data_IF_784586848201
#
_entry.id   IF_784586848201
#
_cell.length_a   1.000
_cell.length_b   1.000
_cell.length_c   1.000
_cell.angle_alpha   90.00
_cell.angle_beta   90.00
_cell.angle_gamma   90.00
#
_symmetry.space_group_name_H-M   'P 1'
#
loop_
_entity.id
_entity.type
_entity.pdbx_description
1 polymer ?
#
# COMPACT_ATOMS: atom_id res chain seq x y z
N UNK A 1 0.09 -73.16 -59.34
CA UNK A 1 -0.38 -74.08 -58.59
C UNK A 1 -0.56 -73.02 -57.89
N UNK A 2 -1.77 -72.73 -56.75
CA UNK A 2 -2.01 -73.16 -55.17
C UNK A 2 -1.11 -72.55 -54.70
N UNK A 3 -1.86 -71.07 -53.70
CA UNK A 3 -3.93 -70.55 -53.10
C UNK A 3 -3.16 -69.91 -52.23
N UNK A 4 -3.67 -68.97 -51.76
CA UNK A 4 -4.49 -67.51 -50.81
C UNK A 4 -3.15 -67.50 -49.73
N UNK A 5 -3.38 -66.31 -49.16
CA UNK A 5 -4.04 -66.07 -47.82
C UNK A 5 -4.03 -64.56 -47.94
N UNK A 6 -5.25 -64.13 -47.88
CA UNK A 6 -6.26 -62.52 -47.32
C UNK A 6 -5.72 -62.28 -45.94
N UNK A 7 -5.55 -61.31 -45.82
CA UNK A 7 -5.85 -60.45 -44.20
C UNK A 7 -5.97 -59.04 -44.74
N UNK A 8 -7.33 -58.75 -44.69
CA UNK A 8 -8.24 -57.07 -44.22
C UNK A 8 -7.62 -56.97 -42.78
N UNK A 9 -6.81 -55.79 -42.61
CA UNK A 9 -6.75 -55.13 -41.47
C UNK A 9 -8.14 -53.96 -41.52
N UNK A 10 -9.15 -54.44 -40.92
CA UNK A 10 -10.40 -53.37 -40.49
C UNK A 10 -9.72 -52.26 -39.83
N UNK A 11 -9.16 -51.43 -39.59
CA UNK A 11 -9.12 -50.03 -38.58
C UNK A 11 -9.85 -49.59 -38.30
N UNK A 12 -10.51 -49.28 -37.10
CA UNK A 12 -11.71 -48.86 -36.06
C UNK A 12 -10.99 -47.70 -35.94
N UNK A 13 -11.10 -46.06 -36.55
CA UNK A 13 -10.79 -45.20 -36.17
C UNK A 13 -12.44 -44.69 -35.09
N UNK A 14 -12.08 -44.76 -33.89
CA UNK A 14 -13.21 -44.30 -32.77
C UNK A 14 -12.26 -43.17 -32.38
N UNK A 15 -13.10 -42.24 -32.88
CA UNK A 15 -13.10 -40.67 -32.30
C UNK A 15 -13.44 -40.10 -31.16
N UNK A 16 -12.87 -40.19 -29.95
CA UNK A 16 -13.15 -39.91 -28.99
C UNK A 16 -13.41 -38.47 -28.58
N UNK A 17 -14.31 -37.86 -29.22
CA UNK A 17 -15.08 -36.44 -28.71
C UNK A 17 -14.90 -36.13 -27.63
N UNK A 18 -13.89 -35.69 -26.37
CA UNK A 18 -13.40 -34.55 -25.59
C UNK A 18 -13.99 -33.64 -25.46
N UNK A 19 -15.53 -33.13 -24.83
CA UNK A 19 -16.04 -32.64 -24.53
C UNK A 19 -15.09 -31.66 -23.66
N UNK A 20 -14.52 -30.96 -23.88
CA UNK A 20 -13.41 -29.43 -23.30
C UNK A 20 -14.70 -29.15 -22.65
N UNK A 21 -14.99 -29.10 -21.65
CA UNK A 21 -16.09 -28.14 -20.64
C UNK A 21 -14.75 -26.93 -20.20
N UNK A 22 -14.84 -25.57 -21.18
CA UNK A 22 -14.26 -24.33 -20.22
C UNK A 22 -13.61 -24.64 -18.89
N UNK A 23 -12.82 -25.00 -18.23
CA UNK A 23 -12.18 -24.90 -17.06
C UNK A 23 -11.97 -23.39 -16.84
N UNK A 24 -13.19 -22.61 -16.15
CA UNK A 24 -13.45 -21.44 -15.26
C UNK A 24 -12.45 -21.21 -14.42
N UNK A 25 -11.44 -21.12 -14.82
CA UNK A 25 -10.20 -21.01 -13.88
C UNK A 25 -10.82 -19.80 -12.88
N UNK A 26 -10.75 -20.57 -11.52
CA UNK A 26 -11.38 -19.25 -10.52
C UNK A 26 -9.90 -18.97 -10.45
N UNK A 27 -10.11 -17.49 -10.63
CA UNK A 27 -8.88 -16.37 -10.45
C UNK A 27 -8.47 -16.56 -8.99
N UNK A 28 -7.28 -16.97 -8.56
CA UNK A 28 -6.73 -17.27 -7.44
C UNK A 28 -6.29 -15.94 -6.95
N UNK A 29 -7.14 -15.16 -5.91
CA UNK A 29 -6.60 -13.88 -5.45
C UNK A 29 -5.04 -14.06 -5.53
N UNK A 30 -4.14 -13.85 -6.30
CA UNK A 30 -2.77 -14.73 -6.00
C UNK A 30 -2.01 -13.59 -5.12
N UNK A 31 -2.10 -13.70 -3.98
CA UNK A 31 -1.55 -13.23 -2.71
C UNK A 31 -0.14 -13.61 -2.62
N UNK A 32 0.60 -12.46 -2.61
CA UNK A 32 2.60 -12.45 -2.99
C UNK A 32 2.54 -11.87 -1.64
N UNK A 33 3.37 -13.06 -0.77
CA UNK A 33 4.42 -12.30 0.59
C UNK A 33 5.68 -11.79 -0.13
N UNK A 34 5.73 -10.81 0.95
CA UNK A 34 6.70 -10.11 0.26
C UNK A 34 7.83 -9.92 1.92
N UNK A 35 8.90 -10.21 1.72
CA UNK A 35 10.04 -10.24 3.17
C UNK A 35 11.01 -9.41 2.35
N UNK A 36 11.30 -8.97 1.94
CA UNK A 36 12.51 -8.27 0.97
C UNK A 36 12.37 -7.53 -0.52
N UNK A 37 12.61 -7.62 -1.44
CA UNK A 37 12.27 -6.81 -2.34
C UNK A 37 11.61 -7.37 -3.47
N UNK A 38 10.32 -6.20 -3.54
CA UNK A 38 9.57 -6.20 -4.56
C UNK A 38 9.67 -5.88 -5.86
N UNK A 39 9.45 -6.80 -6.88
CA UNK A 39 10.12 -6.87 -8.18
C UNK A 39 9.14 -5.66 -8.82
N UNK A 40 9.27 -4.64 -10.00
CA UNK A 40 8.31 -4.11 -10.52
C UNK A 40 7.60 -5.47 -11.30
N UNK A 41 6.11 -4.95 -11.45
CA UNK A 41 4.93 -6.05 -11.75
C UNK A 41 3.76 -5.92 -11.70
N UNK A 42 3.02 -6.46 -11.72
CA UNK A 42 1.45 -6.64 -11.23
C UNK A 42 0.87 -7.65 -10.18
N UNK A 43 0.39 -7.56 -9.22
CA UNK A 43 0.11 -8.62 -8.23
C UNK A 43 -1.22 -8.75 -7.81
N UNK A 44 -1.75 -9.43 -7.44
CA UNK A 44 -3.15 -9.27 -6.91
C UNK A 44 -3.42 -9.07 -5.58
N UNK A 45 -2.87 -9.60 -4.49
CA UNK A 45 -2.51 -8.78 -3.24
C UNK A 45 -1.16 -8.73 -2.68
N UNK A 46 -0.42 -8.07 -2.12
CA UNK A 46 0.46 -7.78 -1.57
C UNK A 46 0.22 -7.82 0.26
N UNK A 47 1.08 -9.03 0.95
CA UNK A 47 1.04 -9.23 2.25
C UNK A 47 2.54 -9.19 2.56
N UNK A 48 3.04 -7.92 3.63
CA UNK A 48 4.03 -8.32 4.20
C UNK A 48 4.08 -8.33 5.48
N UNK A 49 4.45 -9.73 5.78
CA UNK A 49 4.59 -10.74 7.21
C UNK A 49 4.88 -9.53 8.77
N UNK A 50 5.02 -10.09 9.61
CA UNK A 50 5.22 -9.76 10.79
C UNK A 50 6.60 -9.76 10.86
N UNK A 51 7.10 -8.68 11.08
CA UNK A 51 9.00 -8.08 11.25
C UNK A 51 8.69 -8.22 10.15
N UNK A 52 8.75 -8.53 9.13
CA UNK A 52 9.41 -8.58 7.43
C UNK A 52 9.80 -7.40 7.12
N UNK A 53 9.99 -6.61 6.00
CA UNK A 53 10.44 -5.70 5.40
C UNK A 53 10.41 -5.75 3.68
N UNK A 54 9.60 -5.18 3.03
CA UNK A 54 8.95 -4.96 1.65
C UNK A 54 9.37 -3.84 1.21
N UNK A 55 10.58 -4.08 0.26
CA UNK A 55 10.98 -2.69 -0.66
C UNK A 55 10.75 -2.82 -1.98
N UNK A 56 10.48 -1.49 -2.73
CA UNK A 56 9.90 -1.36 -3.83
C UNK A 56 10.48 -0.03 -4.61
N UNK A 57 11.42 -0.10 -5.36
CA UNK A 57 11.61 1.06 -6.63
C UNK A 57 10.08 1.34 -7.34
N UNK A 58 9.43 0.35 -7.61
CA UNK A 58 8.13 0.45 -8.93
C UNK A 58 9.48 0.60 -10.11
N UNK A 59 8.04 -0.05 -11.35
CA UNK A 59 6.56 0.74 -10.88
C UNK A 59 5.50 -0.98 -10.65
N UNK A 60 4.95 -0.74 -9.71
CA UNK A 60 4.17 -1.84 -9.04
C UNK A 60 2.70 -1.70 -9.56
N UNK A 61 1.61 -2.77 -10.05
CA UNK A 61 0.32 -2.36 -9.57
C UNK A 61 -0.21 -3.63 -9.13
N UNK A 62 -1.24 -3.28 -7.86
CA UNK A 62 -1.44 -4.02 -6.58
C UNK A 62 -3.20 -4.12 -6.90
N UNK A 63 -4.01 -4.83 -7.32
CA UNK A 63 -4.98 -4.53 -8.00
C UNK A 63 -5.86 -4.94 -6.05
N UNK A 64 -5.42 -5.86 -5.27
CA UNK A 64 -6.27 -6.05 -3.94
C UNK A 64 -6.34 -5.87 -3.11
N UNK A 65 -4.63 -4.92 -2.71
CA UNK A 65 -4.42 -3.66 -2.20
C UNK A 65 -2.99 -4.51 -1.36
N UNK A 66 -2.42 -3.93 -0.44
CA UNK A 66 -1.55 -4.27 0.28
C UNK A 66 -2.06 -4.53 1.79
N UNK A 67 -0.85 -5.10 2.84
CA UNK A 67 -1.69 -5.92 3.95
C UNK A 67 -0.35 -5.60 4.68
N UNK A 68 0.04 -5.07 5.94
CA UNK A 68 1.42 -4.85 6.47
C UNK A 68 0.93 -5.23 8.16
N UNK A 69 1.57 -6.25 8.30
CA UNK A 69 1.54 -7.32 9.79
C UNK A 69 2.77 -6.23 10.96
N UNK A 70 2.24 -6.62 12.16
CA UNK A 70 2.63 -5.56 12.99
C UNK A 70 4.45 -6.19 13.05
N UNK A 71 5.01 -4.66 13.18
CA UNK A 71 6.49 -4.41 13.25
C UNK A 71 7.03 -4.41 11.77
N UNK A 72 6.20 -4.77 10.66
CA UNK A 72 6.32 -5.02 9.60
C UNK A 72 7.27 -3.30 9.12
N UNK A 73 7.81 -3.07 7.84
CA UNK A 73 8.03 -2.39 7.13
C UNK A 73 7.75 -2.69 5.67
N UNK A 74 6.83 -1.53 4.80
CA UNK A 74 6.24 -1.22 3.38
C UNK A 74 7.33 -0.11 3.26
N UNK A 75 7.91 0.00 2.27
CA UNK A 75 8.42 0.93 1.27
C UNK A 75 8.22 0.78 0.03
N UNK A 76 7.57 1.82 -0.95
CA UNK A 76 7.24 2.46 -2.41
C UNK A 76 7.61 3.28 -2.82
N UNK A 77 8.94 3.37 -3.57
CA UNK A 77 9.39 4.44 -3.88
C UNK A 77 10.12 5.24 -2.96
N UNK A 78 10.88 6.40 -3.27
CA UNK A 78 11.67 7.50 -2.06
C UNK A 78 11.48 8.51 -2.41
N UNK A 79 12.57 9.41 -1.74
CA UNK A 79 12.31 10.87 -2.19
C UNK A 79 13.09 11.43 -3.25
N UNK A 80 13.74 11.02 -3.94
CA UNK A 80 14.23 10.35 -5.36
C UNK A 80 13.64 10.24 -6.33
N UNK A 81 12.82 9.94 -5.91
CA UNK A 81 11.90 9.39 -6.99
C UNK A 81 11.22 10.49 -7.54
N UNK A 82 11.42 10.68 -9.46
CA UNK A 82 11.15 11.49 -10.08
C UNK A 82 9.83 10.85 -10.95
N UNK A 83 9.70 9.62 -10.98
CA UNK A 83 7.94 8.94 -12.01
C UNK A 83 7.21 8.10 -10.87
N UNK A 84 6.14 8.08 -11.42
CA UNK A 84 5.15 7.03 -10.61
C UNK A 84 5.99 6.04 -10.05
N UNK A 85 5.51 5.32 -8.74
CA UNK A 85 6.19 4.33 -8.41
C UNK A 85 5.42 2.81 -8.60
N UNK A 86 4.08 3.59 -8.34
CA UNK A 86 2.78 2.15 -8.59
C UNK A 86 0.84 2.56 -8.28
N UNK A 87 0.47 2.12 -8.36
CA UNK A 87 -1.38 2.02 -8.53
C UNK A 87 -1.22 1.01 -7.52
N UNK A 88 -2.06 1.18 -6.47
CA UNK A 88 -2.22 0.16 -5.89
C UNK A 88 -3.67 0.82 -5.44
N UNK A 89 -4.74 -0.62 -5.84
CA UNK A 89 -6.24 -0.45 -6.35
C UNK A 89 -7.20 -0.19 -5.27
N UNK A 90 -6.81 -1.80 -4.26
CA UNK A 90 -7.17 -1.99 -2.78
C UNK A 90 -7.42 -1.36 -1.75
N UNK A 91 -5.97 -0.13 -1.58
CA UNK A 91 -5.85 0.71 -0.98
C UNK A 91 -4.62 0.27 0.12
N UNK A 92 -4.43 0.43 0.73
CA UNK A 92 -3.28 -0.24 2.20
C UNK A 92 -4.11 -0.08 3.52
N UNK A 93 -3.49 -1.47 4.06
CA UNK A 93 -4.29 -1.99 5.48
C UNK A 93 -3.13 -1.71 6.53
N UNK A 94 -2.50 -1.28 7.60
CA UNK A 94 -1.73 -1.94 8.19
C UNK A 94 -2.29 -1.91 9.33
N UNK A 95 -1.58 -2.75 10.60
CA UNK A 95 -1.83 -2.69 12.02
C UNK A 95 0.01 -3.37 13.21
N UNK A 96 -0.22 -2.07 13.57
CA UNK A 96 1.34 -2.01 14.20
C UNK A 96 2.48 -1.93 13.39
N UNK A 97 2.31 -1.40 12.11
CA UNK A 97 3.75 -1.38 11.57
C UNK A 97 4.60 -0.57 12.17
N UNK A 98 6.20 -1.19 11.65
CA UNK A 98 7.23 -0.26 11.95
C UNK A 98 7.31 1.01 11.07
N UNK A 99 7.37 0.97 9.91
CA UNK A 99 7.52 2.12 8.57
C UNK A 99 6.20 1.67 7.50
N UNK A 100 5.63 2.31 6.82
CA UNK A 100 4.61 2.83 6.00
C UNK A 100 5.38 3.63 5.12
N UNK A 101 5.91 4.03 4.06
CA UNK A 101 6.49 4.75 3.10
C UNK A 101 5.90 4.51 1.79
N UNK A 102 5.37 5.51 1.36
CA UNK A 102 4.64 5.38 0.14
C UNK A 102 4.78 6.72 -0.92
N UNK A 103 5.97 6.51 -1.80
CA UNK A 103 6.00 7.68 -2.60
C UNK A 103 5.67 7.64 -4.14
N UNK A 104 4.77 8.85 -4.43
CA UNK A 104 4.48 9.35 -5.89
C UNK A 104 4.25 7.94 -6.34
N UNK A 105 3.11 7.51 -5.65
CA UNK A 105 2.04 6.33 -6.06
C UNK A 105 0.10 6.86 -6.73
N UNK A 106 0.06 6.00 -7.17
CA UNK A 106 -1.87 6.48 -7.37
C UNK A 106 -2.49 4.96 -6.37
N UNK A 107 -3.83 5.71 -5.79
CA UNK A 107 -3.83 4.51 -3.96
C UNK A 107 -5.55 5.01 -4.18
N UNK A 108 -6.06 3.96 -4.92
CA UNK A 108 -7.53 4.09 -5.82
C UNK A 108 -8.65 3.63 -4.20
N UNK A 109 -8.04 2.74 -3.38
CA UNK A 109 -8.59 2.69 -2.21
C UNK A 109 -8.37 3.83 -1.02
N UNK A 110 -8.25 3.57 0.28
CA UNK A 110 -7.82 4.27 1.23
C UNK A 110 -6.49 4.27 1.97
N UNK A 111 -5.93 4.73 2.84
CA UNK A 111 -4.93 3.99 3.51
C UNK A 111 -5.79 4.14 5.07
N UNK A 112 -5.66 2.99 6.08
CA UNK A 112 -5.94 2.69 6.77
C UNK A 112 -4.49 2.06 7.79
N UNK A 113 -4.21 2.50 8.97
CA UNK A 113 -2.90 2.66 9.47
C UNK A 113 -3.30 2.46 11.25
N UNK A 114 -3.23 1.66 11.20
CA UNK A 114 -3.68 1.36 13.53
C UNK A 114 -2.66 0.63 13.91
N UNK A 115 -1.86 1.81 14.85
CA UNK A 115 -0.73 1.29 15.95
C UNK A 115 0.37 1.50 15.22
N UNK A 116 1.84 1.72 16.00
CA UNK A 116 2.84 1.48 15.47
C UNK A 116 3.55 0.42 16.38
N UNK A 117 5.46 0.45 15.46
CA UNK A 117 5.97 -0.38 16.61
C UNK A 117 6.69 0.02 17.62
N UNK A 118 6.71 1.39 17.85
CA UNK A 118 7.84 1.97 18.67
C UNK A 118 8.56 2.85 18.21
N UNK A 119 9.40 4.35 18.48
CA UNK A 119 10.42 4.59 17.39
C UNK A 119 11.56 4.22 17.04
N UNK A 120 12.20 3.12 17.70
CA UNK A 120 13.40 2.50 17.61
C UNK A 120 13.04 1.12 16.86
N UNK A 121 13.89 0.50 16.00
CA UNK A 121 14.16 -0.20 15.42
C UNK A 121 13.45 -0.73 13.55
N UNK A 122 13.37 -1.60 13.26
CA UNK A 122 13.20 -2.20 12.12
C UNK A 122 14.62 -2.02 11.08
N UNK A 123 14.47 -1.80 9.86
CA UNK A 123 15.51 -2.16 9.01
C UNK A 123 16.00 -0.79 8.82
N UNK A 124 15.70 0.04 9.40
CA UNK A 124 16.22 1.55 9.42
C UNK A 124 16.85 2.02 10.98
N UNK A 125 16.83 1.03 11.86
CA UNK A 125 17.31 1.86 13.20
C UNK A 125 16.11 2.68 13.95
N UNK A 126 15.67 3.43 13.46
CA UNK A 126 14.79 4.53 13.77
C UNK A 126 13.11 4.17 12.86
N UNK A 127 11.97 4.29 12.91
CA UNK A 127 10.60 3.94 12.53
C UNK A 127 10.21 5.24 12.33
N UNK A 128 9.40 5.65 10.64
CA UNK A 128 9.05 6.92 10.20
C UNK A 128 7.60 5.89 9.08
N UNK A 129 6.96 6.99 9.31
CA UNK A 129 6.07 7.27 7.88
C UNK A 129 6.43 7.99 6.96
N UNK A 130 6.55 7.74 5.80
CA UNK A 130 6.66 8.98 5.18
C UNK A 130 5.63 8.95 3.72
N UNK A 131 4.25 9.22 3.75
CA UNK A 131 3.30 9.22 3.02
C UNK A 131 3.17 10.47 2.09
N UNK A 132 4.25 10.67 0.92
CA UNK A 132 4.51 11.90 0.13
C UNK A 132 3.93 11.92 -1.49
N UNK A 133 3.45 12.82 -1.53
CA UNK A 133 3.52 12.67 -2.91
C UNK A 133 2.76 11.74 -3.97
N UNK A 134 1.53 11.50 -3.08
CA UNK A 134 0.61 10.58 -3.07
C UNK A 134 -0.52 11.16 -3.86
N UNK A 135 -1.57 10.31 -5.26
CA UNK A 135 -3.06 10.73 -5.44
C UNK A 135 -3.28 9.63 -4.18
N UNK A 136 -4.44 9.86 -3.20
CA UNK A 136 -5.40 8.82 -2.85
C UNK A 136 -6.50 8.99 -2.99
N UNK A 137 -7.34 8.12 -3.85
CA UNK A 137 -8.98 8.38 -3.95
C UNK A 137 -9.62 8.12 -2.74
N UNK A 138 -9.51 7.49 -1.81
CA UNK A 138 -10.37 7.11 -0.58
C UNK A 138 -9.56 8.24 0.60
N UNK A 139 -10.22 7.85 1.66
CA UNK A 139 -9.96 8.08 3.13
C UNK A 139 -8.87 7.93 3.40
N UNK A 140 -8.11 8.81 4.05
CA UNK A 140 -6.58 8.44 5.11
C UNK A 140 -7.71 8.34 6.44
N UNK A 141 -6.79 7.21 7.05
CA UNK A 141 -6.95 7.35 8.48
C UNK A 141 -5.79 6.81 9.24
N UNK A 142 -4.70 7.47 10.19
CA UNK A 142 -3.46 6.69 10.74
C UNK A 142 -3.86 7.30 12.11
N UNK A 143 -3.73 5.96 12.74
CA UNK A 143 -4.38 6.19 14.79
C UNK A 143 -3.58 5.46 15.63
N UNK A 144 -3.18 6.34 16.61
CA UNK A 144 -2.43 5.22 17.31
C UNK A 144 -0.57 4.92 17.10
N UNK A 145 -0.35 5.86 16.01
CA UNK A 145 0.92 5.72 15.11
C UNK A 145 2.18 5.79 16.42
N UNK A 146 2.53 5.02 17.03
CA UNK A 146 3.99 4.83 17.69
C UNK A 146 5.02 5.03 16.82
N UNK A 147 5.61 5.82 16.89
CA UNK A 147 7.14 5.88 16.28
C UNK A 147 8.42 7.40 16.23
N UNK A 148 9.23 7.39 15.19
CA UNK A 148 10.25 8.71 15.23
C UNK A 148 9.34 9.59 14.64
N UNK A 149 9.20 9.90 13.24
CA UNK A 149 8.88 10.81 12.06
C UNK A 149 7.46 10.32 11.64
N UNK A 150 6.96 11.33 11.29
CA UNK A 150 5.11 10.74 10.48
C UNK A 150 5.17 12.69 9.52
N UNK A 151 5.74 11.99 8.60
CA UNK A 151 5.29 13.08 6.73
C UNK A 151 4.31 12.07 6.51
N UNK A 152 2.69 13.33 6.41
CA UNK A 152 2.07 12.88 5.28
C UNK A 152 2.02 14.49 4.76
N UNK A 153 2.43 14.47 3.51
CA UNK A 153 3.16 15.68 2.90
C UNK A 153 2.63 15.16 0.87
N UNK A 154 2.29 16.34 0.69
CA UNK A 154 2.16 16.78 -0.72
C UNK A 154 1.21 15.71 -1.62
N UNK A 155 0.10 15.25 -0.25
CA UNK A 155 -0.72 13.98 -1.10
C UNK A 155 -1.75 15.28 -1.51
N UNK A 156 -2.16 14.38 -2.63
CA UNK A 156 -3.94 14.75 -3.14
C UNK A 156 -4.89 13.93 -2.80
N UNK A 157 -6.01 14.17 -2.11
CA UNK A 157 -6.68 13.17 -1.38
C UNK A 157 -7.98 13.57 -1.49
N UNK A 158 -8.68 12.58 -2.63
CA UNK A 158 -10.09 12.75 -2.58
C UNK A 158 -10.90 12.55 -1.92
N UNK A 159 -10.60 11.79 -0.29
CA UNK A 159 -11.82 11.50 0.98
C UNK A 159 -11.31 12.29 2.09
N UNK A 160 -12.10 12.25 3.24
CA UNK A 160 -11.63 12.88 4.48
C UNK A 160 -10.32 12.18 5.27
N UNK A 161 -9.67 12.75 5.96
CA UNK A 161 -7.80 12.43 6.35
C UNK A 161 -8.35 12.48 7.99
N UNK A 162 -8.08 11.59 8.84
CA UNK A 162 -7.72 11.62 9.85
C UNK A 162 -6.83 10.85 10.88
N UNK A 163 -6.18 11.67 11.73
CA UNK A 163 -4.90 11.92 12.01
C UNK A 163 -4.78 11.82 13.59
N UNK A 164 -5.21 10.66 14.31
CA UNK A 164 -5.52 11.06 15.28
C UNK A 164 -5.07 10.03 16.46
N UNK A 165 -4.49 10.58 17.76
CA UNK A 165 -3.80 9.79 18.70
C UNK A 165 -2.19 9.12 18.44
N UNK A 166 -1.51 9.99 17.38
CA UNK A 166 -0.06 9.76 16.96
C UNK A 166 1.08 10.26 17.79
N UNK A 167 1.86 9.17 18.33
CA UNK A 167 2.82 9.88 19.63
C UNK A 167 4.13 9.63 18.59
N UNK A 168 5.34 10.68 18.81
CA UNK A 168 6.23 10.63 17.56
C UNK A 168 7.53 11.05 19.01
N UNK A 169 8.44 10.14 18.72
CA UNK A 169 9.74 10.91 19.66
C UNK A 169 10.52 12.38 19.34
N UNK A 170 10.09 12.86 18.12
CA UNK A 170 11.17 14.11 17.48
C UNK A 170 9.54 14.87 18.13
N UNK A 171 10.51 16.55 18.40
CA UNK A 171 9.39 16.83 18.59
C UNK A 171 8.67 18.36 17.46
N UNK A 172 9.74 17.80 16.34
CA UNK A 172 8.47 18.14 15.61
C UNK A 172 7.82 17.26 14.08
N UNK A 173 8.21 15.87 14.68
CA UNK A 173 8.11 14.87 13.68
C UNK A 173 6.44 14.71 12.79
N UNK A 174 5.23 15.49 13.41
CA UNK A 174 4.07 15.17 13.11
C UNK A 174 4.07 16.19 11.64
N UNK A 175 3.93 15.99 10.76
CA UNK A 175 4.22 17.11 9.71
C UNK A 175 2.95 16.76 8.77
N UNK A 176 1.61 17.15 8.88
CA UNK A 176 0.62 17.19 7.85
C UNK A 176 0.72 18.65 7.37
N UNK A 177 1.68 18.29 6.23
CA UNK A 177 1.98 19.83 5.16
C UNK A 177 1.44 19.63 4.01
N UNK A 178 0.61 20.63 3.10
CA UNK A 178 1.35 20.62 1.82
C UNK A 178 -0.16 19.87 1.07
N UNK A 179 -0.84 19.20 1.89
CA UNK A 179 -1.79 18.40 0.65
C UNK A 179 -2.97 19.46 0.42
N UNK A 180 -3.61 18.47 -0.41
CA UNK A 180 -5.14 18.94 -1.26
C UNK A 180 -5.77 18.00 -0.85
N UNK A 181 -7.04 18.34 0.18
CA UNK A 181 -8.02 17.27 0.82
C UNK A 181 -9.29 17.57 0.58
N UNK A 182 -9.52 16.76 -0.56
CA UNK A 182 -11.04 17.26 -0.62
C UNK A 182 -12.36 16.00 0.15
N UNK A 183 -12.25 16.41 1.30
CA UNK A 183 -12.80 15.99 2.62
C UNK A 183 -12.33 16.79 3.72
N UNK A 184 -12.95 16.13 5.42
CA UNK A 184 -12.34 17.01 6.06
C UNK A 184 -11.12 16.31 6.78
N UNK A 185 -10.27 17.39 7.33
CA UNK A 185 -9.19 17.11 7.84
C UNK A 185 -9.36 17.01 9.57
N UNK A 186 -8.97 15.67 10.15
CA UNK A 186 -9.67 15.77 11.94
C UNK A 186 -7.81 15.04 12.28
N UNK A 187 -7.61 15.93 13.47
CA UNK A 187 -6.64 15.61 14.19
C UNK A 187 -6.81 15.63 15.54
N UNK A 188 -6.45 14.73 16.16
CA UNK A 188 -7.18 14.35 17.73
C UNK A 188 -5.87 13.68 18.67
N UNK A 189 -5.17 14.55 19.90
CA UNK A 189 -4.83 13.87 20.52
C UNK A 189 -3.46 13.19 20.49
N UNK A 190 -2.66 13.93 19.16
CA UNK A 190 -1.08 13.64 18.64
C UNK A 190 -0.09 14.72 19.71
N UNK A 191 0.44 13.65 19.99
CA UNK A 191 2.00 14.26 20.51
C UNK A 191 3.56 14.18 19.73
N UNK A 192 4.15 14.92 19.32
CA UNK A 192 3.89 16.57 19.19
C UNK A 192 2.66 16.55 18.78
N UNK A 193 1.93 18.02 18.88
CA UNK A 193 1.10 18.51 17.63
C UNK A 193 1.32 19.07 16.71
N UNK A 194 0.68 18.54 15.19
CA UNK A 194 1.05 18.54 14.38
C UNK A 194 1.29 20.05 13.91
N UNK A 195 2.17 19.89 12.84
CA UNK A 195 2.76 21.60 12.55
C UNK A 195 3.88 21.14 11.27
N UNK A 196 4.49 22.76 10.94
CA UNK A 196 5.04 22.66 9.89
C UNK A 196 6.42 22.81 10.31
N UNK A 197 7.02 21.55 10.46
CA UNK A 197 8.39 21.43 11.26
C UNK A 197 9.26 21.87 10.08
N UNK A 198 10.13 21.06 9.84
CA UNK A 198 11.35 20.80 8.83
C UNK A 198 10.98 20.83 7.40
N UNK A 199 10.55 20.23 7.22
CA UNK A 199 9.81 20.17 5.79
C UNK A 199 9.69 21.14 5.08
N UNK A 200 9.94 22.77 5.42
CA UNK A 200 9.25 23.65 5.21
C UNK A 200 7.58 23.54 4.01
N UNK A 201 6.87 22.99 4.56
CA UNK A 201 5.92 22.58 4.24
C UNK A 201 4.59 24.11 3.97
N UNK A 202 4.10 24.06 3.39
CA UNK A 202 2.86 24.80 3.49
C UNK A 202 1.15 24.66 4.25
N UNK A 203 0.68 25.57 4.12
CA UNK A 203 -0.61 24.98 5.33
C UNK A 203 -1.61 23.89 4.16
N UNK A 204 -2.34 22.91 4.35
CA UNK A 204 -3.19 22.20 3.75
C UNK A 204 -4.40 22.94 3.24
N UNK A 205 -4.83 22.95 2.17
CA UNK A 205 -6.36 23.36 1.01
C UNK A 205 -6.82 22.25 1.41
N UNK A 206 -8.38 22.52 2.36
CA UNK A 206 -8.81 21.51 3.12
C UNK A 206 -10.64 22.20 2.80
N UNK A 207 -11.01 21.21 1.90
CA UNK A 207 -12.86 21.74 1.26
C UNK A 207 -13.73 21.42 2.33
N UNK A 208 -13.77 20.43 2.99
CA UNK A 208 -14.52 20.44 4.18
C UNK A 208 -13.71 21.15 5.65
N UNK A 209 -14.22 20.45 7.13
CA UNK A 209 -14.10 21.07 8.23
C UNK A 209 -12.62 20.38 8.34
N UNK A 210 -11.94 21.62 8.79
CA UNK A 210 -10.52 21.31 10.20
C UNK A 210 -10.92 21.30 11.37
N UNK A 211 -10.30 20.26 11.81
CA UNK A 211 -10.51 20.49 13.36
C UNK A 211 -9.33 19.64 13.92
N UNK A 212 -9.98 20.12 15.50
CA UNK A 212 -8.89 19.96 16.46
C UNK A 212 -7.43 20.22 16.37
N UNK A 213 -6.29 19.75 16.37
CA UNK A 213 -4.49 20.65 17.06
C UNK A 213 -4.92 20.46 14.94
N UNK A 214 -4.98 19.66 13.74
CA UNK A 214 -5.23 20.42 12.65
C UNK A 214 -5.67 21.90 12.19
N UNK A 215 -6.80 22.67 12.84
CA UNK A 215 -7.11 23.81 12.44
C UNK A 215 -6.41 24.66 12.00
N UNK A 216 -6.01 25.10 10.89
CA UNK A 216 -5.21 26.39 10.24
C UNK A 216 -3.98 25.99 10.04
N UNK A 217 -3.84 24.16 10.33
CA UNK A 217 -2.62 23.84 9.32
C UNK A 217 -2.94 23.16 7.82
#
# INVERSE_FOLDING_TARGET
>A
MRRHFRMLAVGILGSVLLLALPASAMAGSNTTTCTEQLAAGSYGRVVVPEGATCLSEGPVSVHGGVYIGAGATFVLGGDEAQTATGTITGGVHATNPASVQIHFATIDGGIDIHGGSGPFGGPFEITWNAIEDNHINGAVTVEGYDGFWFGFIRNHVNGSVRMNNNVLEDEDANEYVTNTIHGSLQCEGNSPKPAVGDSEGSPNQVTGAETGQCEGL
#
